data_IF_615559757880
#
_entry.id   IF_615559757880
#
_cell.length_a   1.000
_cell.length_b   1.000
_cell.length_c   1.000
_cell.angle_alpha   90.00
_cell.angle_beta   90.00
_cell.angle_gamma   90.00
#
_symmetry.space_group_name_H-M   'P 1'
#
loop_
_entity.id
_entity.type
_entity.pdbx_description
1 polymer ?
#
# COMPACT_ATOMS: atom_id res chain seq x y z
N UNK A 1 -45.42 10.46 37.91
CA UNK A 1 -44.66 9.54 37.90
C UNK A 1 -44.85 9.28 35.67
N UNK A 2 -43.33 9.04 35.50
CA UNK A 2 -43.03 9.21 34.41
C UNK A 2 -43.49 8.27 33.07
N UNK A 3 -43.54 8.94 31.87
CA UNK A 3 -43.94 8.58 30.77
C UNK A 3 -42.69 7.67 30.57
N UNK A 4 -43.28 6.60 29.83
CA UNK A 4 -43.10 5.09 29.53
C UNK A 4 -42.01 5.25 28.24
N UNK A 5 -40.58 5.72 28.41
CA UNK A 5 -40.00 5.20 27.18
C UNK A 5 -39.82 4.22 26.37
N UNK A 6 -40.38 4.36 25.58
CA UNK A 6 -39.98 2.88 24.55
C UNK A 6 -38.49 2.70 23.75
N UNK A 7 -38.02 2.17 24.71
CA UNK A 7 -36.35 1.64 23.89
C UNK A 7 -36.85 0.71 22.88
N UNK A 8 -36.48 1.77 21.56
CA UNK A 8 -36.18 0.46 20.44
C UNK A 8 -34.80 0.13 20.52
N UNK A 9 -34.37 -0.37 20.79
CA UNK A 9 -32.91 -1.38 21.26
C UNK A 9 -33.15 -2.27 20.14
N UNK A 10 -33.21 -2.04 18.80
CA UNK A 10 -32.92 -3.14 17.88
C UNK A 10 -32.06 -3.61 18.27
N UNK A 11 -32.01 -4.76 18.77
CA UNK A 11 -30.82 -6.11 18.81
C UNK A 11 -30.34 -6.12 17.87
N UNK A 12 -29.21 -5.33 17.55
CA UNK A 12 -28.35 -5.52 16.14
C UNK A 12 -27.76 -6.70 16.38
N UNK A 13 -27.97 -7.81 15.73
CA UNK A 13 -27.72 -9.14 15.77
C UNK A 13 -26.14 -8.80 15.59
N UNK A 14 -25.63 -9.40 16.64
CA UNK A 14 -23.90 -9.99 16.68
C UNK A 14 -23.30 -11.07 15.67
N UNK A 15 -24.34 -11.04 14.35
CA UNK A 15 -23.90 -12.00 12.91
C UNK A 15 -22.50 -10.93 12.31
N UNK A 16 -21.59 -11.75 12.12
CA UNK A 16 -20.80 -10.99 11.74
C UNK A 16 -20.95 -11.08 10.04
N UNK A 17 -21.89 -9.83 9.71
CA UNK A 17 -21.39 -9.45 8.09
C UNK A 17 -20.69 -10.05 7.25
N UNK A 18 -21.01 -11.12 6.75
CA UNK A 18 -20.08 -11.92 5.95
C UNK A 18 -19.19 -10.71 5.06
N UNK A 19 -18.22 -10.09 5.20
CA UNK A 19 -17.49 -9.19 4.54
C UNK A 19 -16.92 -10.02 3.86
N UNK A 20 -16.79 -9.82 2.55
CA UNK A 20 -16.69 -11.04 1.14
C UNK A 20 -15.22 -10.33 0.80
N UNK A 21 -14.62 -9.44 1.76
CA UNK A 21 -13.38 -8.70 1.71
C UNK A 21 -12.58 -9.84 2.33
N UNK A 22 -11.62 -10.54 1.24
CA UNK A 22 -10.85 -11.36 1.33
C UNK A 22 -9.32 -10.80 1.64
N UNK A 23 -9.08 -10.58 2.69
CA UNK A 23 -7.87 -9.52 3.05
C UNK A 23 -6.37 -10.04 2.43
N UNK A 24 -6.60 -11.50 2.50
CA UNK A 24 -5.58 -12.39 1.84
C UNK A 24 -5.38 -11.63 0.05
N UNK A 25 -6.18 -11.84 -0.80
CA UNK A 25 -6.30 -11.38 -2.39
C UNK A 25 -6.31 -9.61 -2.23
N UNK A 26 -6.70 -8.89 -1.04
CA UNK A 26 -6.42 -7.02 -1.24
C UNK A 26 -4.97 -6.61 -0.97
N UNK A 27 -4.73 -8.02 -0.05
CA UNK A 27 -3.12 -7.66 -0.09
C UNK A 27 -1.82 -8.05 -1.09
N UNK A 28 -2.52 -8.99 -1.64
CA UNK A 28 -1.63 -9.38 -3.09
C UNK A 28 -1.89 -8.34 -4.28
N UNK A 29 -3.42 -7.67 -4.82
CA UNK A 29 -3.25 -7.24 -5.10
C UNK A 29 -2.99 -5.67 -5.14
N UNK A 30 -2.72 -5.40 -3.73
CA UNK A 30 -1.93 -4.21 -3.22
C UNK A 30 -0.89 -3.82 -3.90
N UNK A 31 -0.15 -5.10 -3.73
CA UNK A 31 1.56 -5.58 -3.85
C UNK A 31 1.64 -5.60 -5.35
N UNK A 32 1.11 -6.04 -5.71
CA UNK A 32 1.00 -6.33 -7.47
C UNK A 32 1.14 -4.91 -7.87
N UNK A 33 -0.11 -3.60 -7.33
CA UNK A 33 0.10 -2.24 -7.89
C UNK A 33 0.99 -1.68 -7.29
N UNK A 34 1.94 -2.05 -6.39
CA UNK A 34 2.82 -1.28 -5.84
C UNK A 34 4.39 -1.75 -6.67
N UNK A 35 4.41 -2.98 -7.02
CA UNK A 35 5.46 -3.44 -8.22
C UNK A 35 5.33 -2.39 -9.51
N UNK A 36 4.22 -2.25 -9.80
CA UNK A 36 3.93 -1.47 -10.95
C UNK A 36 4.35 0.27 -10.55
N UNK A 37 3.78 0.19 -9.83
CA UNK A 37 4.26 1.96 -9.51
C UNK A 37 5.81 2.09 -9.32
N UNK A 38 6.93 0.90 -8.72
CA UNK A 38 8.09 1.10 -7.98
C UNK A 38 9.05 1.03 -9.55
N UNK A 39 8.28 0.27 -10.68
CA UNK A 39 8.58 0.24 -11.92
C UNK A 39 8.46 1.47 -12.44
N UNK A 40 7.59 2.07 -12.40
CA UNK A 40 7.67 3.10 -13.36
C UNK A 40 8.33 4.36 -12.40
N UNK A 41 8.56 4.24 -11.47
CA UNK A 41 9.54 5.31 -10.51
C UNK A 41 11.19 4.85 -10.85
N UNK A 42 11.25 3.91 -11.17
CA UNK A 42 12.62 3.25 -11.37
C UNK A 42 12.74 3.59 -12.83
N UNK A 43 11.67 3.69 -14.03
CA UNK A 43 12.06 3.75 -15.07
C UNK A 43 12.07 5.65 -15.35
N UNK A 44 11.38 6.45 -14.65
CA UNK A 44 11.30 8.04 -14.38
C UNK A 44 12.58 8.12 -13.95
N UNK A 45 13.27 7.72 -12.90
CA UNK A 45 14.86 7.92 -12.23
C UNK A 45 15.99 7.98 -13.60
N UNK A 46 15.62 6.64 -14.04
CA UNK A 46 16.72 6.41 -15.17
C UNK A 46 16.64 6.81 -16.53
N UNK A 47 15.21 7.52 -16.98
CA UNK A 47 14.76 8.51 -17.80
C UNK A 47 15.80 9.84 -17.49
N UNK A 48 15.25 10.25 -16.31
CA UNK A 48 15.92 11.71 -16.01
C UNK A 48 17.31 11.77 -15.75
N UNK A 49 18.46 10.24 -15.02
CA UNK A 49 19.90 10.49 -15.89
C UNK A 49 20.39 10.35 -16.83
N UNK A 50 19.34 9.96 -17.78
CA UNK A 50 19.73 9.94 -18.83
C UNK A 50 19.53 11.45 -20.15
N UNK A 51 18.86 12.41 -19.34
CA UNK A 51 18.73 13.74 -19.71
C UNK A 51 19.95 14.26 -20.24
N UNK A 52 20.30 14.48 -21.16
CA UNK A 52 21.26 15.51 -21.96
C UNK A 52 22.05 16.57 -21.02
N UNK A 53 23.05 17.10 -20.56
CA UNK A 53 23.54 18.00 -19.66
C UNK A 53 22.82 19.73 -20.27
N UNK A 54 22.55 20.22 -19.36
CA UNK A 54 21.43 21.43 -19.56
C UNK A 54 22.97 22.36 -19.78
N UNK A 55 22.64 23.08 -20.78
CA UNK A 55 23.20 24.32 -21.95
C UNK A 55 23.37 25.36 -20.79
N UNK A 56 22.37 26.00 -20.01
CA UNK A 56 21.69 27.31 -19.23
C UNK A 56 21.50 27.21 -18.03
N UNK A 57 22.02 28.18 -17.13
CA UNK A 57 21.64 27.88 -15.85
C UNK A 57 19.84 27.74 -15.24
N UNK A 58 19.23 28.26 -15.85
CA UNK A 58 17.58 27.75 -16.03
C UNK A 58 17.54 26.72 -15.99
N UNK A 59 17.71 25.95 -17.15
CA UNK A 59 17.78 24.35 -17.35
C UNK A 59 18.39 23.63 -16.27
N UNK A 60 19.86 23.99 -16.14
CA UNK A 60 20.33 23.29 -14.94
C UNK A 60 19.57 23.70 -13.70
N UNK A 61 18.77 24.01 -13.64
CA UNK A 61 18.10 24.57 -11.79
C UNK A 61 16.58 23.42 -12.21
N UNK A 62 16.25 23.09 -13.79
CA UNK A 62 15.00 22.35 -14.08
C UNK A 62 15.04 21.36 -13.62
N UNK A 63 16.56 20.72 -14.11
CA UNK A 63 16.91 19.67 -14.66
C UNK A 63 17.61 18.73 -13.13
N UNK A 64 17.71 19.64 -12.25
CA UNK A 64 18.56 19.21 -10.79
C UNK A 64 16.81 18.62 -10.03
N UNK A 65 15.63 19.51 -9.91
CA UNK A 65 14.49 19.44 -9.53
C UNK A 65 14.28 18.13 -10.48
N UNK A 66 13.43 17.99 -11.27
CA UNK A 66 13.58 16.78 -11.90
C UNK A 66 13.93 15.44 -11.49
N UNK A 67 15.43 15.45 -11.42
CA UNK A 67 16.04 14.37 -11.39
C UNK A 67 15.84 13.91 -9.92
N UNK A 68 15.86 14.79 -8.73
CA UNK A 68 15.79 14.99 -7.34
C UNK A 68 13.89 14.52 -7.29
N UNK A 69 13.19 14.84 -7.52
CA UNK A 69 11.86 14.61 -7.46
C UNK A 69 11.74 13.05 -7.79
N UNK A 70 12.43 12.61 -9.41
CA UNK A 70 12.58 11.62 -9.25
C UNK A 70 12.91 10.20 -8.26
N UNK A 71 14.47 10.60 -8.77
CA UNK A 71 15.10 9.49 -7.31
C UNK A 71 13.94 9.65 -6.32
N UNK A 72 13.34 10.82 -5.46
CA UNK A 72 12.80 10.48 -4.30
C UNK A 72 11.54 9.75 -4.26
N UNK A 73 10.99 9.85 -5.63
CA UNK A 73 9.23 9.14 -5.99
C UNK A 73 10.13 7.92 -5.55
N UNK A 74 11.03 7.60 -6.82
CA UNK A 74 11.40 6.24 -6.58
C UNK A 74 12.20 5.46 -5.53
N UNK A 75 12.95 6.30 -4.13
CA UNK A 75 12.80 5.61 -3.14
C UNK A 75 11.43 5.40 -2.50
N UNK A 76 10.77 6.02 -1.99
CA UNK A 76 9.17 6.25 -1.88
C UNK A 76 8.56 4.89 -2.14
N UNK A 77 8.52 4.35 -3.11
CA UNK A 77 7.99 3.33 -3.93
C UNK A 77 8.59 2.16 -3.57
N UNK A 78 9.82 1.73 -3.94
CA UNK A 78 10.49 1.11 -3.04
C UNK A 78 10.33 0.51 -1.83
N UNK A 79 10.22 1.73 -0.84
CA UNK A 79 10.16 1.81 0.99
C UNK A 79 8.32 0.82 0.61
N UNK A 80 7.63 1.40 -0.09
CA UNK A 80 6.29 1.12 -0.25
C UNK A 80 5.89 -0.24 -0.54
N UNK A 81 7.03 -0.75 -1.45
CA UNK A 81 6.61 -2.29 -1.70
C UNK A 81 7.41 -3.26 -1.11
N UNK A 82 8.58 -2.79 -0.33
CA UNK A 82 8.92 -3.54 1.11
C UNK A 82 7.81 -3.89 1.88
N UNK A 83 7.55 -2.65 2.37
CA UNK A 83 6.46 -2.78 3.60
C UNK A 83 5.54 -3.19 2.95
N UNK A 84 4.59 -3.36 2.07
CA UNK A 84 3.80 -4.40 1.41
C UNK A 84 4.14 -6.04 1.55
N UNK A 85 5.05 -6.36 0.95
CA UNK A 85 5.94 -7.13 1.18
C UNK A 85 6.22 -7.66 2.44
N UNK A 86 6.89 -6.80 3.70
CA UNK A 86 6.58 -7.59 4.72
C UNK A 86 4.92 -7.90 5.14
N UNK A 87 3.61 -6.81 5.20
CA UNK A 87 2.74 -7.10 5.69
C UNK A 87 2.07 -8.39 4.55
N UNK A 88 2.45 -9.08 3.33
CA UNK A 88 2.03 -10.35 2.88
C UNK A 88 2.65 -11.26 3.99
N UNK A 89 3.89 -11.68 3.70
CA UNK A 89 4.76 -12.01 4.74
C UNK A 89 4.11 -12.68 5.95
N UNK A 90 3.89 -11.74 6.92
CA UNK A 90 2.92 -11.67 8.17
C UNK A 90 1.95 -12.37 8.03
N UNK A 91 0.89 -11.90 7.35
CA UNK A 91 -0.27 -12.89 7.03
C UNK A 91 -0.43 -14.00 6.56
N UNK A 92 0.72 -14.18 5.77
CA UNK A 92 1.38 -15.85 5.53
C UNK A 92 1.30 -16.59 6.74
N UNK A 93 2.34 -15.99 8.04
CA UNK A 93 3.07 -17.04 9.21
C UNK A 93 2.16 -16.99 9.84
N UNK A 94 0.83 -16.02 9.86
CA UNK A 94 -0.48 -15.94 11.22
C UNK A 94 -1.50 -16.82 10.37
N UNK A 95 -1.60 -17.02 9.20
CA UNK A 95 -2.31 -18.51 8.88
C UNK A 95 -2.08 -19.54 8.82
N UNK A 96 -0.76 -19.82 8.37
CA UNK A 96 0.19 -20.95 8.91
C UNK A 96 0.02 -21.28 10.32
N UNK A 97 0.28 -20.29 11.21
CA UNK A 97 0.23 -20.70 12.49
C UNK A 97 -1.06 -21.24 13.09
N UNK A 98 -2.34 -20.45 12.85
CA UNK A 98 -3.68 -21.28 12.40
C UNK A 98 -3.49 -22.42 12.30
N UNK A 99 -3.47 -22.93 10.88
CA UNK A 99 -3.75 -23.71 10.48
C UNK A 99 -3.21 -25.24 11.30
N UNK A 100 -1.70 -24.84 11.67
CA UNK A 100 -1.30 -25.95 12.69
C UNK A 100 -2.20 -26.18 14.10
N UNK A 101 -2.55 -24.71 14.77
CA UNK A 101 -3.53 -24.98 15.81
C UNK A 101 -4.57 -25.61 15.71
N UNK A 102 -4.85 -25.29 15.04
CA UNK A 102 -6.21 -26.22 14.55
C UNK A 102 -6.64 -27.70 13.90
N UNK A 103 -5.00 -28.22 14.14
CA UNK A 103 -4.76 -29.81 14.03
C UNK A 103 -4.41 -30.34 14.81
N UNK A 104 -3.66 -29.93 15.74
CA UNK A 104 -3.16 -29.85 17.20
C UNK A 104 -4.57 -30.50 18.31
#
# INVERSE_FOLDING_TARGET
MKPSHRSTQVRVSDEPQNSNFEAGTALENLRAKLIDVEALARAAEAAADALPAAATEQQRIVFGRIQSLATRTSEHASASLRFASAQVSALVAQMETRRKAAAG
#
